data_IF_680438284169
#
_entry.id   IF_680438284169
#
_cell.length_a   1.000
_cell.length_b   1.000
_cell.length_c   1.000
_cell.angle_alpha   90.00
_cell.angle_beta   90.00
_cell.angle_gamma   90.00
#
_symmetry.space_group_name_H-M   'P 1'
#
loop_
_entity.id
_entity.type
_entity.pdbx_description
1 polymer ?
#
# COMPACT_ATOMS: atom_id res chain seq x y z
N UNK A 1 23.77 -3.41 -13.18
CA UNK A 1 23.29 -2.83 -12.41
C UNK A 1 24.07 -3.71 -10.83
N UNK A 2 24.22 -2.54 -9.76
CA UNK A 2 24.58 -2.24 -8.84
C UNK A 2 23.95 -3.31 -7.40
N UNK A 3 24.72 -4.30 -6.78
CA UNK A 3 23.16 -4.85 -5.72
C UNK A 3 22.87 -3.56 -4.84
N UNK A 4 23.51 -2.05 -4.58
CA UNK A 4 23.23 -0.98 -3.79
C UNK A 4 21.73 -0.12 -4.99
N UNK A 5 22.31 -0.45 -6.16
CA UNK A 5 20.94 -0.19 -6.97
C UNK A 5 19.71 -0.79 -7.51
N UNK A 6 20.32 -2.51 -7.09
CA UNK A 6 19.20 -3.17 -6.96
C UNK A 6 18.32 -3.40 -5.18
N UNK A 7 19.06 -2.88 -4.74
CA UNK A 7 18.21 -2.92 -3.61
C UNK A 7 17.69 -1.46 -3.16
N UNK A 8 18.27 -0.77 -3.41
CA UNK A 8 17.28 0.63 -3.73
C UNK A 8 16.20 0.91 -4.62
N UNK A 9 16.14 0.05 -5.68
CA UNK A 9 15.28 0.22 -6.47
C UNK A 9 14.26 -1.09 -5.90
N UNK A 10 13.92 -2.20 -5.20
CA UNK A 10 13.68 -2.84 -4.65
C UNK A 10 12.90 -1.95 -2.99
N UNK A 11 13.38 -1.13 -1.83
CA UNK A 11 13.22 -0.46 -1.66
C UNK A 11 12.04 0.46 -2.11
N UNK A 12 12.31 1.36 -3.08
CA UNK A 12 11.49 2.27 -3.71
C UNK A 12 10.04 1.04 -4.03
N UNK A 13 10.14 0.32 -4.57
CA UNK A 13 9.24 -0.40 -4.99
C UNK A 13 8.58 -1.13 -3.71
N UNK A 14 8.72 -1.45 -2.73
CA UNK A 14 8.31 -1.76 -1.44
C UNK A 14 7.20 -1.25 -0.48
N UNK A 15 7.91 0.26 -0.84
CA UNK A 15 7.16 1.79 -0.07
C UNK A 15 6.15 1.92 -0.56
N UNK A 16 5.83 2.18 -1.97
CA UNK A 16 4.75 2.17 -2.76
C UNK A 16 3.83 1.67 -2.24
N UNK A 17 3.79 -0.02 -1.93
CA UNK A 17 2.03 -0.84 -2.05
C UNK A 17 1.76 -1.23 -0.70
N UNK A 18 1.97 -0.23 0.30
CA UNK A 18 2.01 -1.38 1.27
C UNK A 18 1.01 -0.80 2.48
N UNK A 19 -0.20 0.12 2.55
CA UNK A 19 -1.08 1.29 3.34
C UNK A 19 -2.15 0.31 3.60
N UNK A 20 -2.23 -1.17 3.66
CA UNK A 20 -2.90 -1.80 4.51
C UNK A 20 -2.30 -3.17 4.91
N UNK A 21 -1.31 -3.37 4.72
CA UNK A 21 -0.53 -4.42 5.66
C UNK A 21 0.88 -4.06 6.45
N UNK A 22 1.12 -2.83 5.84
CA UNK A 22 2.61 -2.00 6.96
C UNK A 22 2.24 -0.92 7.33
N UNK A 23 2.87 -0.48 7.97
CA UNK A 23 2.79 0.62 8.83
C UNK A 23 3.56 1.83 8.33
N UNK A 24 3.07 2.63 7.54
CA UNK A 24 3.74 3.96 7.15
C UNK A 24 3.73 4.71 7.40
N UNK A 25 5.42 5.70 7.90
CA UNK A 25 5.51 6.79 9.12
C UNK A 25 4.47 7.57 8.78
N UNK A 26 4.38 8.31 9.82
CA UNK A 26 3.33 9.55 9.64
C UNK A 26 2.33 9.17 9.12
N UNK A 27 1.54 8.24 9.08
CA UNK A 27 0.50 8.06 8.37
C UNK A 27 -0.11 6.68 9.12
N UNK A 28 0.00 6.36 10.38
CA UNK A 28 -0.34 5.17 11.55
C UNK A 28 -1.92 5.34 11.52
N UNK A 29 -2.66 6.19 11.47
CA UNK A 29 -3.92 6.50 11.60
C UNK A 29 -4.73 5.78 10.20
N UNK A 30 -3.83 6.31 8.89
CA UNK A 30 -4.31 5.70 7.64
C UNK A 30 -4.18 4.25 7.60
N UNK A 31 -2.98 3.87 7.88
CA UNK A 31 -2.48 1.82 7.84
C UNK A 31 -3.49 1.39 8.50
N UNK A 32 -3.67 1.66 10.43
CA UNK A 32 -4.89 1.33 10.78
C UNK A 32 -6.12 1.07 10.56
N UNK A 33 -6.49 2.23 9.81
CA UNK A 33 -7.89 1.97 9.20
C UNK A 33 -7.77 0.97 8.14
N UNK A 34 -6.70 1.26 6.86
CA UNK A 34 -6.85 0.02 5.93
C UNK A 34 -6.87 -1.22 6.09
N UNK A 35 -5.94 -1.78 7.24
CA UNK A 35 -5.95 -2.92 8.16
C UNK A 35 -6.84 -3.30 8.93
N UNK A 36 -7.86 -2.43 9.61
CA UNK A 36 -9.32 -3.01 9.77
C UNK A 36 -10.48 -3.19 8.65
N UNK A 37 -10.71 -2.10 8.06
CA UNK A 37 -10.99 -2.39 6.69
C UNK A 37 -10.69 -4.62 6.09
N UNK A 38 -9.45 -4.38 6.05
CA UNK A 38 -9.08 -5.92 5.37
C UNK A 38 -9.83 -7.00 6.10
N UNK A 39 -9.49 -6.97 7.65
CA UNK A 39 -10.24 -8.09 8.72
C UNK A 39 -11.64 -8.09 8.74
N UNK A 40 -12.47 -6.94 8.55
CA UNK A 40 -13.57 -7.07 8.42
C UNK A 40 -14.36 -7.86 7.37
N UNK A 41 -13.44 -7.54 5.71
CA UNK A 41 -13.56 -7.92 4.61
C UNK A 41 -13.70 -9.70 5.07
N UNK A 42 -12.51 -9.87 5.56
CA UNK A 42 -12.30 -11.35 5.78
C UNK A 42 -13.25 -11.70 6.49
N UNK A 43 -13.82 -11.49 7.65
CA UNK A 43 -14.79 -11.70 8.52
C UNK A 43 -15.89 -11.72 7.67
N UNK A 44 -16.54 -10.71 7.30
CA UNK A 44 -18.01 -10.66 5.90
C UNK A 44 -17.93 -11.99 4.75
N UNK A 45 -16.71 -12.36 4.16
CA UNK A 45 -16.25 -13.11 3.64
C UNK A 45 -16.93 -14.98 4.15
N UNK A 46 -16.37 -15.01 5.48
CA UNK A 46 -16.47 -16.04 5.95
C UNK A 46 -18.09 -16.57 6.66
N UNK A 47 -18.49 -14.86 7.19
CA UNK A 47 -20.15 -14.76 7.77
C UNK A 47 -20.89 -14.78 6.30
N UNK A 48 -20.85 -14.33 5.22
CA UNK A 48 -21.58 -14.23 4.23
C UNK A 48 -21.21 -15.65 2.61
N UNK A 49 -20.64 -16.63 3.13
CA UNK A 49 -20.51 -17.45 2.82
C UNK A 49 -22.31 -18.46 2.36
N UNK A 50 -22.40 -18.54 3.37
CA UNK A 50 -23.74 -19.83 3.68
C UNK A 50 -25.50 -18.95 2.45
N UNK A 51 -24.50 -17.35 2.74
CA UNK A 51 -25.97 -16.98 2.31
C UNK A 51 -25.73 -16.59 0.60
N UNK A 52 -24.42 -16.54 0.03
CA UNK A 52 -24.19 -16.57 -1.27
C UNK A 52 -23.52 -15.18 -1.41
N UNK A 53 -22.85 -14.62 -0.53
CA UNK A 53 -22.42 -13.56 -0.41
C UNK A 53 -21.15 -14.13 -0.42
N UNK A 54 -20.32 -13.12 -1.74
CA UNK A 54 -18.63 -13.04 -1.42
C UNK A 54 -17.73 -11.83 -1.79
N UNK A 55 -17.17 -11.34 -0.81
CA UNK A 55 -16.35 -10.34 -0.96
C UNK A 55 -14.69 -10.41 -1.22
N UNK A 56 -14.58 -9.59 -1.70
CA UNK A 56 -13.01 -9.85 -2.60
C UNK A 56 -12.15 -8.35 -2.32
N UNK A 57 -10.64 -7.83 -1.59
CA UNK A 57 -10.15 -7.09 -1.16
C UNK A 57 -9.46 -6.86 -2.46
N UNK A 58 -9.62 -5.21 -3.18
CA UNK A 58 -8.48 -4.90 -4.44
C UNK A 58 -7.46 -4.02 -4.32
N UNK A 59 -6.41 -4.64 -3.74
CA UNK A 59 -5.38 -3.77 -3.09
C UNK A 59 -4.58 -3.44 -4.59
N UNK A 60 -4.52 -2.02 -4.96
CA UNK A 60 -3.96 -1.34 -6.00
C UNK A 60 -2.76 -0.71 -5.12
N UNK A 61 -1.46 -0.65 -6.12
CA UNK A 61 -0.37 0.16 -5.66
C UNK A 61 -0.65 1.74 -5.51
N UNK A 62 0.32 2.61 -6.01
CA UNK A 62 0.31 3.83 -6.06
C UNK A 62 -0.35 4.11 -7.49
N UNK A 63 -1.48 5.35 -7.43
CA UNK A 63 -2.48 5.64 -7.99
C UNK A 63 -1.99 6.49 -8.49
N UNK A 64 -1.99 7.38 -9.92
CA UNK A 64 -2.14 9.02 -10.11
C UNK A 64 -3.43 9.52 -10.64
N UNK A 65 -3.91 9.81 -8.89
CA UNK A 65 -5.32 10.35 -8.95
C UNK A 65 -5.12 11.95 -7.87
N UNK A 66 -6.39 12.45 -8.07
CA UNK A 66 -6.59 13.52 -7.43
C UNK A 66 -6.25 13.34 -5.73
N UNK A 67 -6.18 12.51 -5.19
CA UNK A 67 -5.77 12.10 -3.82
C UNK A 67 -5.25 13.10 -3.12
N UNK A 68 -4.05 12.56 -3.69
CA UNK A 68 -2.22 13.52 -3.66
C UNK A 68 -2.65 14.75 -3.01
N UNK A 69 -3.21 15.70 -3.90
CA UNK A 69 -3.52 16.81 -3.91
C UNK A 69 -4.56 17.28 -2.89
N UNK A 70 -5.27 16.17 -2.47
CA UNK A 70 -6.44 16.50 -1.22
C UNK A 70 -5.79 16.22 -0.09
N UNK A 71 -4.49 16.24 0.11
CA UNK A 71 -3.47 15.79 1.27
C UNK A 71 -3.26 17.03 2.26
N UNK A 72 -4.06 16.59 3.92
CA UNK A 72 -3.56 17.88 4.69
C UNK A 72 -2.47 17.95 5.40
N UNK A 73 -1.29 18.37 5.44
CA UNK A 73 -0.50 17.67 6.75
C UNK A 73 -1.37 18.49 7.63
N UNK A 74 -1.38 17.74 8.99
CA UNK A 74 -1.37 17.56 10.37
C UNK A 74 -0.31 18.21 11.31
N UNK A 75 0.90 17.76 10.52
CA UNK A 75 1.79 18.32 11.74
C UNK A 75 2.20 19.70 11.52
N UNK A 76 2.33 20.48 12.66
CA UNK A 76 3.09 21.69 13.12
C UNK A 76 4.33 21.93 12.68
N UNK A 77 4.08 23.19 12.09
CA UNK A 77 5.83 23.51 11.96
C UNK A 77 6.79 23.88 12.61
N UNK A 78 6.35 24.20 14.23
CA UNK A 78 7.30 23.85 15.16
C UNK A 78 7.66 22.22 15.82
N UNK A 79 6.88 21.64 15.14
CA UNK A 79 7.02 20.18 15.74
C UNK A 79 8.59 19.99 15.42
N UNK A 80 9.43 18.94 16.23
CA UNK A 80 10.45 18.27 16.01
C UNK A 80 10.46 16.91 15.08
N UNK A 81 8.99 16.72 14.34
CA UNK A 81 8.39 16.04 13.87
C UNK A 81 8.34 15.86 12.10
N UNK A 82 8.59 17.79 12.12
CA UNK A 82 8.04 18.80 10.50
C UNK A 82 8.75 18.02 9.62
N UNK A 83 10.12 18.39 9.67
CA UNK A 83 10.85 18.08 8.51
C UNK A 83 11.03 16.41 7.82
N UNK A 84 10.89 15.83 8.90
CA UNK A 84 11.11 14.28 8.43
C UNK A 84 9.10 14.16 8.25
N UNK A 85 8.39 14.31 8.32
CA UNK A 85 7.30 14.32 8.08
C UNK A 85 7.13 14.65 6.66
N UNK A 86 7.62 15.65 6.28
CA UNK A 86 7.66 16.54 5.14
C UNK A 86 8.24 15.55 3.96
N UNK A 87 9.29 15.47 4.60
CA UNK A 87 10.31 14.16 3.73
C UNK A 87 9.44 13.01 3.10
N UNK A 88 8.97 12.42 4.25
CA UNK A 88 8.21 11.14 4.58
C UNK A 88 6.99 11.15 3.62
N UNK A 89 5.90 11.88 3.68
CA UNK A 89 4.99 12.31 3.10
C UNK A 89 4.87 13.02 1.37
N UNK A 90 5.92 13.72 1.18
CA UNK A 90 6.66 14.04 -0.36
C UNK A 90 7.01 13.00 -0.76
N UNK A 91 7.90 11.91 -0.66
CA UNK A 91 8.50 10.77 -1.29
C UNK A 91 6.88 10.12 -1.35
N UNK A 92 5.90 9.89 -0.33
CA UNK A 92 4.61 9.26 -0.73
C UNK A 92 4.17 9.72 -2.20
N UNK A 93 3.91 11.17 -1.82
CA UNK A 93 3.17 12.10 -3.32
C UNK A 93 3.62 11.76 -4.53
N UNK A 94 5.30 11.29 -4.47
CA UNK A 94 6.24 11.52 -5.76
C UNK A 94 5.75 9.97 -5.84
N UNK A 95 5.76 9.29 -4.77
CA UNK A 95 5.22 7.77 -5.86
C UNK A 95 4.03 7.68 -6.08
N UNK A 96 2.88 8.35 -5.44
CA UNK A 96 1.23 8.49 -6.11
C UNK A 96 1.36 8.97 -7.21
N UNK A 97 2.52 9.63 -7.82
CA UNK A 97 1.93 10.58 -8.78
C UNK A 97 2.68 9.51 -9.87
N UNK A 98 3.72 9.13 -9.40
CA UNK A 98 4.12 8.33 -11.01
C UNK A 98 3.54 6.91 -10.91
N UNK A 99 2.84 6.40 -9.69
CA UNK A 99 1.33 5.31 -10.07
C UNK A 99 0.55 4.78 -11.59
N UNK A 100 0.39 3.82 -11.40
CA UNK A 100 -0.38 3.61 -12.71
C UNK A 100 -1.83 4.65 -12.48
N UNK A 101 -2.30 4.61 -13.33
CA UNK A 101 -3.97 4.89 -14.39
C UNK A 101 -5.33 4.64 -13.29
N UNK A 102 -5.96 4.93 -12.57
CA UNK A 102 -7.48 4.23 -11.91
C UNK A 102 -7.67 3.12 -12.74
N UNK A 103 -7.82 3.04 -14.32
CA UNK A 103 -8.40 2.45 -15.30
C UNK A 103 -7.31 0.94 -14.69
N UNK A 104 -6.17 0.89 -14.53
CA UNK A 104 -5.75 -0.56 -14.31
C UNK A 104 -6.47 -1.51 -13.03
N UNK A 105 -7.36 -0.78 -12.00
CA UNK A 105 -7.86 -0.70 -10.84
C UNK A 105 -9.27 -1.19 -11.39
N UNK A 106 -9.76 -0.51 -12.35
CA UNK A 106 -10.86 -0.51 -12.62
C UNK A 106 -11.37 -2.05 -13.72
N UNK A 107 -10.52 -2.43 -14.62
CA UNK A 107 -10.31 -3.62 -15.30
C UNK A 107 -10.16 -4.46 -14.28
N UNK A 108 -9.79 -4.32 -13.11
CA UNK A 108 -9.62 -5.64 -12.67
C UNK A 108 -11.10 -6.07 -11.30
N UNK A 109 -11.21 -4.66 -11.13
CA UNK A 109 -12.59 -5.03 -10.90
C UNK A 109 -13.56 -5.83 -11.72
N UNK A 110 -13.43 -5.11 -12.74
CA UNK A 110 -14.82 -5.71 -13.76
C UNK A 110 -14.31 -7.15 -13.87
N UNK A 111 -13.10 -7.74 -14.35
CA UNK A 111 -12.68 -9.33 -14.42
C UNK A 111 -13.10 -9.83 -13.47
N UNK A 112 -13.01 -9.38 -12.15
CA UNK A 112 -13.65 -9.82 -10.90
C UNK A 112 -15.33 -10.33 -10.35
N UNK A 113 -15.71 -8.84 -10.99
CA UNK A 113 -17.08 -9.16 -11.15
C UNK A 113 -17.86 -10.20 -11.29
N UNK A 114 -16.99 -10.87 -12.56
CA UNK A 114 -17.56 -11.94 -13.04
C UNK A 114 -17.67 -13.62 -12.36
N UNK A 115 -16.59 -13.23 -11.42
CA UNK A 115 -15.85 -14.69 -11.46
C UNK A 115 -16.87 -15.31 -9.50
N UNK A 116 -17.32 -16.81 -10.04
CA UNK A 116 -17.92 -17.69 -9.31
C UNK A 116 -17.80 -17.37 -7.75
N UNK A 117 -16.27 -17.36 -7.85
CA UNK A 117 -15.40 -17.22 -6.55
C UNK A 117 -14.05 -16.84 -6.90
N UNK A 118 -14.34 -15.79 -6.44
CA UNK A 118 -12.98 -14.78 -6.89
C UNK A 118 -12.15 -14.73 -5.64
N UNK A 119 -10.70 -14.08 -5.72
CA UNK A 119 -9.42 -14.59 -4.86
C UNK A 119 -10.52 -13.88 -3.44
N UNK A 120 -9.65 -13.79 -2.14
CA UNK A 120 -9.54 -13.45 -1.25
C UNK A 120 -8.87 -11.92 -1.11
N UNK A 121 -8.04 -11.67 -2.21
CA UNK A 121 -7.59 -10.61 -1.89
C UNK A 121 -6.61 -10.79 -3.95
N UNK A 122 -6.96 -9.53 -4.63
CA UNK A 122 -6.13 -9.11 -5.91
C UNK A 122 -5.35 -8.06 -5.37
N UNK A 123 -4.34 -8.22 -5.65
CA UNK A 123 -3.09 -6.69 -5.98
C UNK A 123 -3.32 -6.77 -7.44
N UNK A 124 -3.03 -4.89 -7.39
CA UNK A 124 -3.26 -4.38 -8.86
C UNK A 124 -1.53 -4.45 -8.95
N UNK A 125 -0.97 -4.65 -10.11
CA UNK A 125 0.01 -4.43 -10.77
C UNK A 125 1.07 -5.58 -10.13
N UNK A 126 2.00 -6.03 -11.33
CA UNK A 126 2.48 -7.30 -11.36
C UNK A 126 3.44 -6.54 -10.22
N UNK A 127 4.46 -5.80 -10.40
CA UNK A 127 5.42 -5.34 -9.19
C UNK A 127 4.92 -5.47 -8.03
N UNK A 128 3.55 -5.20 -7.66
CA UNK A 128 2.97 -5.17 -6.17
C UNK A 128 2.80 -6.61 -5.96
N UNK A 129 2.00 -7.32 -6.90
CA UNK A 129 1.93 -8.78 -6.44
C UNK A 129 3.11 -9.65 -6.18
N UNK A 130 4.17 -9.36 -6.85
CA UNK A 130 5.76 -10.09 -6.55
C UNK A 130 6.50 -9.36 -5.05
N UNK A 131 6.04 -8.38 -4.62
CA UNK A 131 6.16 -7.45 -3.20
C UNK A 131 5.70 -8.24 -2.54
N UNK A 132 4.22 -7.97 -2.42
CA UNK A 132 3.60 -8.83 -1.49
C UNK A 132 3.70 -10.55 -1.60
N UNK A 133 4.12 -11.06 -2.26
CA UNK A 133 4.43 -12.57 -1.61
C UNK A 133 5.92 -12.84 -1.55
N UNK A 134 6.93 -11.78 -1.67
CA UNK A 134 7.95 -11.59 -1.15
C UNK A 134 7.85 -11.09 0.76
N UNK A 135 7.23 -10.60 0.64
CA UNK A 135 7.05 -9.57 2.12
C UNK A 135 6.46 -10.86 3.17
N UNK A 136 6.24 -11.69 2.91
CA UNK A 136 5.66 -12.84 3.45
C UNK A 136 6.35 -13.71 3.91
N UNK A 137 8.09 -13.97 3.67
CA UNK A 137 8.83 -14.28 3.97
C UNK A 137 9.82 -13.60 4.39
N UNK A 138 9.97 -12.16 4.28
CA UNK A 138 10.91 -11.27 4.82
C UNK A 138 10.56 -11.12 6.76
N UNK A 139 11.60 -10.94 7.17
CA UNK A 139 11.64 -11.09 8.65
C UNK A 139 11.46 -9.05 9.07
N UNK A 140 10.27 -8.92 9.86
CA UNK A 140 9.94 -7.77 10.27
C UNK A 140 10.79 -6.71 10.34
N UNK A 141 12.02 -7.00 10.92
CA UNK A 141 13.46 -5.90 11.05
C UNK A 141 14.10 -5.87 9.86
N UNK A 142 14.02 -6.75 8.57
CA UNK A 142 14.27 -6.39 7.52
C UNK A 142 13.48 -5.24 6.48
N UNK A 143 12.39 -5.71 6.91
CA UNK A 143 11.04 -4.87 6.58
C UNK A 143 10.99 -3.41 6.96
N UNK A 144 11.00 -3.23 8.56
CA UNK A 144 11.17 -2.10 9.18
C UNK A 144 12.87 -1.48 8.50
N UNK A 145 13.89 -1.89 8.45
CA UNK A 145 15.34 -1.37 7.76
C UNK A 145 14.74 -0.45 6.59
N UNK A 146 14.28 -1.44 5.84
CA UNK A 146 13.75 -0.97 4.51
C UNK A 146 12.85 -0.12 4.40
N UNK A 147 11.68 0.46 5.18
CA UNK A 147 10.67 1.27 5.37
C UNK A 147 11.80 2.26 5.61
N UNK A 148 12.62 2.45 6.70
CA UNK A 148 12.97 3.69 7.37
C UNK A 148 14.51 3.82 6.64
N UNK A 149 14.99 3.15 5.64
CA UNK A 149 15.94 4.11 4.55
C UNK A 149 14.69 4.50 2.84
N UNK A 150 13.42 3.93 2.81
CA UNK A 150 12.88 4.57 2.24
C UNK A 150 12.56 5.84 2.48
N UNK A 151 11.67 5.92 3.57
CA UNK A 151 11.11 7.23 4.46
C UNK A 151 11.52 7.99 5.39
N UNK A 152 12.48 7.47 6.00
CA UNK A 152 13.28 8.08 7.36
C UNK A 152 14.80 8.41 6.60
N UNK A 153 15.06 8.76 5.73
CA UNK A 153 16.46 9.42 5.64
C UNK A 153 16.32 10.38 5.98
N UNK A 154 17.71 11.10 6.23
CA UNK A 154 18.30 12.08 7.13
C UNK A 154 18.15 12.72 5.38
#
# INVERSE_FOLDING_TARGET
MSLSQALNQFAQNLGRYLGGRLGLPFQSHYSSTKAALEMYVEALRLEGRRHGITATIVEPGDLSTGFTGSRILAEPANSPYYDECQRSVGQMAHDEQTGDGPESVARVIVATLGKRNPPVRIAVGSSYKALMQLKRFLPDRLVEFVMRRIYMKP
#
